data_IF_211659919842
#
_entry.id   IF_211659919842
#
_cell.length_a   1.000
_cell.length_b   1.000
_cell.length_c   1.000
_cell.angle_alpha   90.00
_cell.angle_beta   90.00
_cell.angle_gamma   90.00
#
_symmetry.space_group_name_H-M   'P 1'
#
loop_
_entity.id
_entity.type
_entity.pdbx_description
1 polymer ?
#
# COMPACT_ATOMS: atom_id res chain seq x y z
N UNK A 1 -30.48 -5.69 -1.22
CA UNK A 1 -29.68 -6.75 -0.47
C UNK A 1 -28.45 -6.89 -0.88
N UNK A 2 -27.00 -7.12 -0.07
CA UNK A 2 -25.83 -7.29 -0.83
C UNK A 2 -24.49 -6.68 0.19
N UNK A 3 -25.08 -6.70 1.77
CA UNK A 3 -24.22 -6.52 2.54
C UNK A 3 -23.00 -7.72 2.77
N UNK A 4 -22.52 -8.36 1.72
CA UNK A 4 -21.97 -9.79 1.94
C UNK A 4 -20.88 -9.30 0.90
N UNK A 5 -19.68 -8.69 1.08
CA UNK A 5 -18.50 -9.05 0.52
C UNK A 5 -17.34 -8.23 0.89
N UNK A 6 -16.76 -8.94 1.64
CA UNK A 6 -14.76 -9.03 2.63
C UNK A 6 -15.09 -8.93 3.37
N UNK A 7 -15.62 -10.34 4.47
CA UNK A 7 -14.91 -10.61 5.27
C UNK A 7 -13.50 -11.23 5.10
N UNK A 8 -12.43 -10.25 5.45
CA UNK A 8 -11.00 -10.88 5.33
C UNK A 8 -10.91 -12.22 6.15
N UNK A 9 -10.70 -13.57 5.61
CA UNK A 9 -10.22 -14.79 5.98
C UNK A 9 -9.15 -14.68 6.24
N UNK A 10 -8.77 -15.59 7.45
CA UNK A 10 -7.01 -16.57 7.33
C UNK A 10 -6.73 -16.98 5.96
N UNK A 11 -5.79 -17.29 5.59
CA UNK A 11 -5.20 -18.19 4.74
C UNK A 11 -4.28 -18.97 4.69
N UNK A 12 -3.90 -20.17 4.53
CA UNK A 12 -2.02 -20.91 4.65
C UNK A 12 -1.92 -20.28 2.75
N UNK A 13 -0.74 -19.98 2.64
CA UNK A 13 -0.01 -19.96 1.80
C UNK A 13 1.67 -21.05 1.51
N UNK A 14 1.88 -21.53 0.36
CA UNK A 14 3.44 -22.25 0.28
C UNK A 14 4.17 -20.54 -0.24
N UNK A 15 5.20 -21.38 0.76
CA UNK A 15 6.49 -20.00 0.61
C UNK A 15 6.92 -19.96 -0.75
N UNK A 16 7.34 -21.17 -1.25
CA UNK A 16 8.14 -21.64 -2.13
C UNK A 16 7.24 -21.40 -3.52
N UNK A 17 6.51 -21.16 -4.11
CA UNK A 17 4.98 -21.36 -5.03
C UNK A 17 4.50 -19.46 -5.04
N UNK A 18 5.40 -18.54 -3.63
CA UNK A 18 4.33 -16.94 -3.43
C UNK A 18 5.80 -16.01 -3.87
N UNK A 19 5.31 -15.40 -4.60
CA UNK A 19 6.22 -13.87 -3.93
C UNK A 19 5.99 -13.69 -2.78
N UNK A 20 6.77 -14.08 -1.59
CA UNK A 20 6.85 -13.60 -0.40
C UNK A 20 8.20 -13.11 -0.20
N UNK A 21 7.64 -12.25 0.84
CA UNK A 21 9.06 -11.29 0.97
C UNK A 21 8.95 -10.34 2.64
N UNK A 22 9.82 -10.64 3.20
CA UNK A 22 10.37 -10.29 4.64
C UNK A 22 10.85 -8.85 4.92
N UNK A 23 12.04 -9.30 3.64
CA UNK A 23 12.99 -7.77 3.63
C UNK A 23 12.94 -7.04 2.62
N UNK A 24 12.89 -5.40 3.02
CA UNK A 24 12.06 -4.09 2.20
C UNK A 24 13.36 -3.94 0.90
N UNK A 25 15.10 -4.78 1.23
CA UNK A 25 15.75 -5.27 -0.01
C UNK A 25 15.85 -5.99 -0.30
N UNK A 26 15.25 -7.14 -0.10
CA UNK A 26 15.36 -8.27 -1.16
C UNK A 26 14.47 -8.35 -2.12
N UNK A 27 14.59 -9.28 -2.88
CA UNK A 27 13.10 -9.76 -3.78
C UNK A 27 11.89 -9.59 -3.16
N UNK A 28 10.78 -9.04 -4.36
CA UNK A 28 10.18 -7.96 -3.81
C UNK A 28 9.49 -7.28 -2.61
N UNK A 29 11.16 -6.82 -2.34
CA UNK A 29 10.68 -5.67 -1.45
C UNK A 29 10.13 -4.63 -1.33
N UNK A 30 10.11 -3.86 -2.73
CA UNK A 30 9.40 -2.44 -2.86
C UNK A 30 7.92 -2.77 -2.61
N UNK A 31 7.11 -4.16 -2.87
CA UNK A 31 6.22 -4.52 -2.13
C UNK A 31 5.47 -4.03 -0.82
N UNK A 32 6.42 -4.18 0.46
CA UNK A 32 6.18 -3.17 1.44
C UNK A 32 5.77 -2.04 1.58
N UNK A 33 4.97 -1.65 2.43
CA UNK A 33 4.54 -0.69 2.70
C UNK A 33 5.83 0.47 3.91
N UNK A 34 6.66 -0.47 4.20
CA UNK A 34 8.02 0.03 4.69
C UNK A 34 8.98 0.18 3.93
N UNK A 35 8.83 0.13 2.51
CA UNK A 35 10.22 -0.28 1.90
C UNK A 35 10.47 1.61 1.36
N UNK A 36 11.66 1.87 1.85
CA UNK A 36 11.81 3.66 1.64
C UNK A 36 12.50 3.80 0.46
N UNK A 37 12.27 5.17 -0.17
CA UNK A 37 13.20 5.14 -2.13
C UNK A 37 11.86 5.31 -3.10
N UNK A 38 10.22 5.48 -2.11
CA UNK A 38 9.27 5.69 -2.67
C UNK A 38 8.01 7.32 -2.22
N UNK A 39 8.70 8.14 -2.10
CA UNK A 39 8.15 8.88 -1.64
C UNK A 39 6.78 9.56 -2.52
N UNK A 40 5.65 9.53 -1.62
CA UNK A 40 4.30 9.91 -1.93
C UNK A 40 4.17 11.26 -2.15
N UNK A 41 3.66 11.90 -3.20
CA UNK A 41 3.30 13.07 -3.20
C UNK A 41 2.46 13.32 -3.28
N UNK A 42 1.15 14.24 -2.28
CA UNK A 42 -0.07 14.22 -2.45
C UNK A 42 -0.63 15.73 -1.89
N UNK A 43 -1.60 16.34 -2.50
CA UNK A 43 -1.85 17.52 -2.33
C UNK A 43 -1.33 18.59 -2.33
N UNK A 44 0.22 18.41 -3.19
CA UNK A 44 1.47 19.47 -3.65
C UNK A 44 2.54 18.76 -2.33
N UNK A 45 2.64 18.06 -1.57
CA UNK A 45 2.94 17.93 -0.20
C UNK A 45 3.61 16.45 -0.74
N UNK A 46 4.93 16.43 -0.36
CA UNK A 46 5.60 15.00 -0.32
C UNK A 46 5.68 14.11 1.30
N UNK A 47 5.26 12.92 0.92
CA UNK A 47 5.69 12.22 2.53
C UNK A 47 6.78 10.81 1.71
N UNK A 48 7.14 10.34 2.81
CA UNK A 48 8.35 9.74 2.55
C UNK A 48 8.28 8.38 2.11
N UNK A 49 6.62 7.92 1.77
CA UNK A 49 6.30 6.58 1.48
C UNK A 49 5.21 6.37 1.89
N UNK A 50 4.50 4.93 1.46
CA UNK A 50 3.43 4.48 1.81
C UNK A 50 3.08 3.93 3.12
N UNK A 51 3.70 3.84 4.51
CA UNK A 51 3.65 3.49 5.63
C UNK A 51 3.57 5.33 6.08
N UNK A 52 4.01 6.41 5.87
CA UNK A 52 3.85 7.59 5.93
C UNK A 52 3.01 8.24 5.92
N UNK A 53 1.99 8.05 4.84
CA UNK A 53 0.78 8.64 4.08
C UNK A 53 -0.29 7.77 5.06
N UNK A 54 -0.05 6.62 5.00
CA UNK A 54 -1.20 5.45 6.05
C UNK A 54 -1.16 6.08 7.14
N UNK A 55 -0.12 6.38 8.30
CA UNK A 55 -0.46 7.26 9.47
C UNK A 55 -0.97 8.60 9.61
N UNK A 56 -0.20 9.29 8.22
CA UNK A 56 -1.10 10.58 8.32
C UNK A 56 -2.58 10.38 7.96
N UNK A 57 -3.12 9.22 7.79
CA UNK A 57 -4.51 9.17 7.28
C UNK A 57 -5.10 8.56 8.84
N UNK A 58 -4.57 7.96 9.48
CA UNK A 58 -5.25 7.99 11.17
C UNK A 58 -5.85 9.14 11.58
N UNK A 59 -4.90 10.01 11.27
CA UNK A 59 -5.24 11.48 12.18
C UNK A 59 -5.77 12.78 11.36
N UNK A 60 -6.93 12.01 10.43
CA UNK A 60 -7.32 13.26 9.57
C UNK A 60 -7.96 14.80 10.25
N UNK A 61 -8.40 14.62 11.74
CA UNK A 61 -8.93 15.79 12.46
C UNK A 61 -7.68 16.63 13.28
N UNK A 62 -6.25 15.96 13.01
CA UNK A 62 -5.38 16.08 14.22
C UNK A 62 -4.23 16.74 12.78
N UNK A 63 -4.27 17.76 12.47
CA UNK A 63 -3.62 18.19 11.63
C UNK A 63 -1.72 18.46 11.95
N UNK A 64 -1.96 18.86 13.47
CA UNK A 64 -0.38 19.16 14.15
C UNK A 64 0.17 17.33 14.03
N UNK A 65 -0.76 16.53 14.83
CA UNK A 65 -0.11 14.91 14.21
C UNK A 65 0.48 14.00 12.44
N UNK A 66 -0.74 14.78 11.95
CA UNK A 66 0.32 14.70 10.67
C UNK A 66 0.94 15.48 10.07
N UNK A 67 1.32 16.59 10.59
CA UNK A 67 2.94 17.77 10.38
C UNK A 67 4.20 16.87 10.98
N UNK A 68 4.06 16.29 12.49
CA UNK A 68 4.93 15.55 12.78
C UNK A 68 5.54 14.71 12.03
N UNK A 69 4.16 13.53 11.23
CA UNK A 69 4.29 12.14 10.37
C UNK A 69 5.63 12.92 9.48
N UNK A 70 4.92 13.65 8.36
CA UNK A 70 5.44 14.39 7.46
C UNK A 70 6.89 14.58 7.61
N UNK A 71 7.39 15.37 8.87
CA UNK A 71 8.78 15.60 9.09
C UNK A 71 9.34 14.76 9.68
N UNK A 72 9.05 13.26 9.36
CA UNK A 72 9.82 12.38 10.32
C UNK A 72 11.13 11.61 9.28
N UNK A 73 12.17 11.62 9.16
CA UNK A 73 13.31 11.22 8.88
C UNK A 73 13.62 9.34 7.62
N UNK A 74 12.35 9.14 8.40
CA UNK A 74 12.24 7.68 8.06
C UNK A 74 11.18 6.91 8.13
N UNK A 75 10.47 5.98 7.70
CA UNK A 75 9.09 5.19 8.05
C UNK A 75 9.43 4.44 9.18
N UNK A 76 9.95 4.16 9.57
CA UNK A 76 9.99 4.10 11.54
C UNK A 76 9.42 4.80 11.93
N UNK A 77 10.18 6.03 12.34
CA UNK A 77 9.93 7.26 12.72
C UNK A 77 8.57 7.29 12.64
N UNK A 78 7.81 7.64 11.27
CA UNK A 78 6.48 7.55 10.94
C UNK A 78 5.64 6.52 11.43
N UNK A 79 5.92 5.77 11.54
CA UNK A 79 5.27 5.16 12.39
C UNK A 79 5.33 4.65 14.24
N UNK A 80 6.43 5.40 14.46
CA UNK A 80 6.64 5.55 16.10
C UNK A 80 6.19 6.39 16.47
N UNK A 81 5.95 7.50 16.12
CA UNK A 81 5.49 9.35 16.53
C UNK A 81 4.40 9.06 16.37
N UNK A 82 3.39 8.30 15.85
CA UNK A 82 1.90 7.95 15.92
C UNK A 82 1.55 6.96 17.31
N UNK A 83 2.58 5.84 18.27
CA UNK A 83 2.07 5.42 19.04
C UNK A 83 1.67 6.50 20.20
N UNK A 84 2.17 7.07 21.16
CA UNK A 84 1.66 8.04 21.81
C UNK A 84 -0.06 8.29 21.14
N UNK A 85 0.02 9.09 20.52
CA UNK A 85 -1.46 9.36 19.50
C UNK A 85 -2.45 8.72 19.43
N UNK A 86 -2.49 7.04 19.50
CA UNK A 86 -3.47 5.98 19.35
C UNK A 86 -4.92 6.65 19.16
N UNK A 87 -5.00 6.78 20.54
CA UNK A 87 -6.18 7.21 21.00
C UNK A 87 -7.23 8.54 20.27
N UNK A 88 -6.25 9.38 19.28
CA UNK A 88 -6.40 10.30 18.34
C UNK A 88 -7.03 9.54 16.97
N UNK A 89 -7.44 8.04 16.93
CA UNK A 89 -7.22 7.93 15.95
C UNK A 89 -8.56 8.14 15.30
N UNK A 90 -9.09 8.44 14.02
CA UNK A 90 -10.64 8.79 13.30
C UNK A 90 -11.11 7.98 13.49
N UNK A 91 -12.41 8.33 14.34
CA UNK A 91 -13.72 7.58 14.56
C UNK A 91 -14.31 5.78 14.05
N UNK A 92 -13.84 5.79 12.93
CA UNK A 92 -14.08 4.59 12.17
C UNK A 92 -12.99 3.89 11.42
N UNK A 93 -11.12 3.95 12.14
CA UNK A 93 -9.91 3.46 11.20
C UNK A 93 -10.02 2.20 11.67
N UNK A 94 -10.70 1.29 12.09
CA UNK A 94 -10.55 -0.13 12.02
C UNK A 94 -11.21 -0.23 10.87
N UNK A 95 -12.31 -0.05 10.59
CA UNK A 95 -13.14 -0.55 9.24
C UNK A 95 -12.61 -0.29 7.69
N UNK A 96 -12.00 1.12 8.19
CA UNK A 96 -11.39 2.15 6.85
C UNK A 96 -10.04 1.58 6.25
N UNK A 97 -8.68 1.09 7.30
CA UNK A 97 -7.96 1.14 7.19
C UNK A 97 -7.61 0.50 6.04
N UNK A 98 -8.38 -0.64 5.56
CA UNK A 98 -7.80 -1.28 4.35
C UNK A 98 -8.05 -0.85 2.86
N UNK A 99 -9.52 0.40 3.29
CA UNK A 99 -9.24 1.11 1.82
C UNK A 99 -8.34 2.78 1.92
N UNK A 100 -7.85 2.74 2.81
CA UNK A 100 -6.17 3.78 3.17
C UNK A 100 -5.55 3.21 2.44
N UNK A 101 -5.29 1.77 3.40
CA UNK A 101 -3.72 1.35 2.60
C UNK A 101 -3.79 0.93 0.76
N UNK A 102 -4.93 0.39 0.49
CA UNK A 102 -5.23 -0.18 -0.87
C UNK A 102 -5.16 1.82 -1.57
N UNK A 103 -5.65 2.75 -1.06
CA UNK A 103 -5.51 3.98 -1.75
C UNK A 103 -3.98 4.20 -1.51
N UNK A 104 -2.95 4.10 -0.51
CA UNK A 104 -1.69 4.36 -0.29
C UNK A 104 -0.92 3.20 -1.95
N UNK A 105 -1.48 1.98 -1.93
CA UNK A 105 -0.90 1.42 -2.93
C UNK A 105 -0.86 2.12 -4.17
N UNK A 106 -2.46 2.01 -4.72
CA UNK A 106 -2.36 3.22 -5.65
C UNK A 106 -1.76 4.03 -5.89
N UNK A 107 -1.86 5.04 -5.30
CA UNK A 107 -0.87 6.40 -5.37
C UNK A 107 0.37 6.25 -5.61
N UNK A 108 0.83 4.50 -4.74
CA UNK A 108 2.72 4.51 -4.95
C UNK A 108 2.94 3.58 -6.65
N UNK A 109 1.73 2.82 -6.88
CA UNK A 109 1.51 2.34 -8.45
C UNK A 109 1.58 3.42 -9.49
N UNK A 110 0.71 4.35 -9.19
CA UNK A 110 0.54 5.69 -9.91
C UNK A 110 1.65 6.53 -10.24
N UNK A 111 2.71 6.70 -9.04
CA UNK A 111 3.60 7.65 -8.70
C UNK A 111 5.19 7.09 -9.34
N UNK A 112 5.64 5.31 -8.99
CA UNK A 112 6.46 5.06 -9.39
C UNK A 112 6.30 3.85 -10.06
N UNK A 113 5.23 3.87 -11.62
CA UNK A 113 4.92 3.09 -12.53
C UNK A 113 6.33 2.14 -12.66
N UNK A 114 7.09 2.75 -13.16
CA UNK A 114 8.09 2.29 -14.08
C UNK A 114 8.91 1.33 -13.08
N UNK A 115 8.74 1.14 -12.10
CA UNK A 115 9.56 0.66 -10.70
C UNK A 115 8.54 -0.81 -10.38
N UNK A 116 7.19 -0.24 -10.15
CA UNK A 116 6.32 -1.32 -9.29
C UNK A 116 5.59 -2.25 -10.36
N UNK A 117 5.36 -1.49 -11.52
CA UNK A 117 4.53 -2.16 -12.43
C UNK A 117 5.13 -3.59 -12.95
N UNK A 118 6.89 -3.35 -13.34
CA UNK A 118 7.39 -4.90 -13.81
C UNK A 118 7.26 -5.72 -12.66
N UNK A 119 7.40 -5.46 -11.29
CA UNK A 119 7.58 -6.43 -10.00
C UNK A 119 6.16 -6.81 -9.86
N UNK A 120 5.18 -5.97 -10.06
CA UNK A 120 3.94 -7.09 -10.57
C UNK A 120 3.73 -7.72 -11.38
N UNK A 121 4.32 -7.66 -12.22
CA UNK A 121 4.11 -8.76 -13.54
C UNK A 121 4.74 -9.85 -13.47
N UNK A 122 6.14 -9.60 -12.68
CA UNK A 122 7.05 -10.44 -12.74
C UNK A 122 6.14 -11.59 -11.54
N UNK A 123 5.70 -11.21 -10.62
CA UNK A 123 4.74 -11.89 -9.36
C UNK A 123 3.88 -12.56 -10.49
N UNK A 124 3.23 -12.81 -11.56
CA UNK A 124 2.11 -13.38 -12.40
C UNK A 124 1.17 -13.56 -11.80
N UNK A 125 0.55 -15.15 -11.44
CA UNK A 125 -0.22 -15.84 -10.78
C UNK A 125 0.21 -16.23 -9.31
N UNK A 126 1.43 -15.88 -8.71
CA UNK A 126 1.79 -16.13 -7.86
C UNK A 126 0.91 -15.27 -6.44
N UNK A 127 0.83 -16.18 -4.98
CA UNK A 127 0.32 -15.22 -4.36
C UNK A 127 1.33 -14.32 -4.07
N UNK A 128 1.00 -13.04 -3.61
CA UNK A 128 1.69 -12.13 -2.96
C UNK A 128 1.27 -12.33 -1.60
N UNK A 129 3.07 -12.70 -0.87
CA UNK A 129 2.51 -12.56 0.86
C UNK A 129 3.98 -11.36 1.05
N UNK A 130 3.87 -10.81 2.71
CA UNK A 130 4.43 -10.34 3.29
C UNK A 130 4.46 -11.13 4.80
N UNK A 131 5.35 -12.19 4.83
CA UNK A 131 6.05 -12.57 5.74
C UNK A 131 6.16 -11.84 7.16
N UNK A 132 5.72 -12.20 8.15
CA UNK A 132 5.41 -10.95 8.89
C UNK A 132 6.25 -12.19 10.40
N UNK A 133 6.72 -11.69 11.56
CA UNK A 133 7.17 -12.14 12.80
C UNK A 133 5.69 -12.44 13.74
N UNK A 134 5.16 -10.56 13.77
CA UNK A 134 4.02 -10.87 14.61
C UNK A 134 2.53 -10.31 14.18
N UNK A 135 2.14 -9.52 12.71
CA UNK A 135 1.26 -9.33 12.42
C UNK A 135 0.66 -10.20 10.81
N UNK A 136 -0.34 -11.27 11.86
CA UNK A 136 -1.41 -11.95 10.77
C UNK A 136 -2.34 -11.71 10.13
N UNK A 137 -2.66 -9.95 10.15
CA UNK A 137 -3.50 -9.15 9.91
C UNK A 137 -3.32 -8.72 8.14
N UNK A 138 -1.97 -7.92 8.41
CA UNK A 138 -1.30 -7.41 7.20
C UNK A 138 -0.19 -8.17 6.59
N UNK A 139 -0.07 -9.08 6.88
CA UNK A 139 1.06 -9.86 6.18
C UNK A 139 0.53 -11.82 6.54
N UNK A 140 1.62 -12.81 6.92
CA UNK A 140 1.59 -14.28 7.50
C UNK A 140 2.60 -14.47 8.37
N UNK A 141 2.12 -15.53 9.42
CA UNK A 141 3.64 -16.15 10.23
C UNK A 141 3.86 -16.95 9.44
N UNK A 142 5.30 -17.06 9.73
CA UNK A 142 5.73 -18.61 9.37
C UNK A 142 5.56 -19.93 10.55
N UNK A 143 4.95 -21.05 9.96
CA UNK A 143 4.95 -22.13 10.77
C UNK A 143 5.66 -22.84 10.59
N UNK A 144 5.32 -23.55 11.91
CA UNK A 144 6.81 -24.87 12.03
C UNK A 144 6.62 -25.92 10.89
N UNK A 145 5.84 -26.19 10.24
CA UNK A 145 5.85 -26.87 9.23
C UNK A 145 6.69 -26.18 7.64
N UNK A 146 6.70 -24.85 7.75
CA UNK A 146 7.27 -23.93 6.80
C UNK A 146 6.49 -23.26 6.07
N UNK A 147 5.16 -23.43 6.14
CA UNK A 147 3.93 -23.03 5.44
C UNK A 147 3.74 -21.21 5.88
N UNK A 148 3.37 -20.30 5.40
CA UNK A 148 2.73 -19.31 5.73
C UNK A 148 1.03 -19.12 6.40
N UNK A 149 0.67 -18.68 7.33
CA UNK A 149 -0.57 -18.22 7.98
C UNK A 149 -0.66 -17.35 8.52
N UNK A 150 -2.03 -16.47 7.58
CA UNK A 150 -2.21 -15.59 7.86
C UNK A 150 -3.77 -14.92 6.91
N UNK A 151 -3.56 -13.25 7.37
CA UNK A 151 -4.73 -13.01 6.56
C UNK A 151 -4.10 -12.34 5.06
N UNK A 152 -2.71 -12.22 5.75
CA UNK A 152 -1.86 -11.23 4.63
C UNK A 152 -2.91 -9.99 3.59
N UNK A 153 -3.72 -9.48 4.15
CA UNK A 153 -4.37 -8.19 3.80
C UNK A 153 -3.32 -7.49 2.60
N UNK A 154 -2.10 -6.98 2.94
CA UNK A 154 -1.40 -6.37 1.93
C UNK A 154 -0.93 -6.95 1.18
N UNK A 155 -0.86 -8.22 1.26
CA UNK A 155 -0.36 -9.15 -0.44
C UNK A 155 -1.65 -9.33 -1.15
N UNK A 156 -2.72 -9.33 -0.65
CA UNK A 156 -4.09 -9.55 -1.51
C UNK A 156 -4.27 -8.05 -2.26
N UNK A 157 -4.15 -6.89 -1.35
CA UNK A 157 -4.38 -5.89 -1.89
C UNK A 157 -3.48 -5.39 -3.32
N UNK A 158 -2.14 -6.14 -3.37
CA UNK A 158 -1.16 -6.27 -4.76
C UNK A 158 -1.67 -7.11 -5.40
N UNK A 159 -2.03 -8.50 -5.06
CA UNK A 159 -2.87 -9.17 -6.13
C UNK A 159 -3.99 -8.42 -6.62
N UNK A 160 -4.70 -7.53 -6.13
CA UNK A 160 -6.20 -6.88 -6.88
C UNK A 160 -5.46 -5.44 -7.74
N UNK A 161 -4.41 -5.17 -7.45
CA UNK A 161 -3.84 -4.20 -7.96
C UNK A 161 -3.25 -4.63 -8.96
N UNK A 162 -2.08 -5.81 -9.07
CA UNK A 162 -1.67 -6.64 -10.13
C UNK A 162 -2.85 -6.85 -11.14
N UNK A 163 -3.99 -7.41 -11.12
CA UNK A 163 -5.24 -7.72 -11.78
C UNK A 163 -5.60 -6.28 -12.55
N UNK A 164 -5.52 -4.98 -11.93
CA UNK A 164 -5.75 -3.80 -12.42
C UNK A 164 -5.30 -3.48 -13.49
N UNK A 165 -3.78 -3.38 -13.03
CA UNK A 165 -2.79 -3.05 -14.08
C UNK A 165 -2.57 -4.29 -15.27
N UNK A 166 -2.98 -5.05 -15.11
CA UNK A 166 -3.11 -6.48 -16.22
C UNK A 166 -4.10 -6.07 -17.26
N UNK A 167 -5.25 -5.56 -16.47
CA UNK A 167 -6.71 -5.61 -17.17
C UNK A 167 -6.52 -4.05 -17.43
N UNK A 168 -6.02 -3.23 -17.49
CA UNK A 168 -6.81 -1.61 -17.90
C UNK A 168 -5.43 -0.99 -17.95
N UNK A 169 -4.17 -1.89 -17.75
CA UNK A 169 -3.12 -0.46 -18.04
C UNK A 169 -2.70 0.06 -17.28
N UNK A 170 -1.92 1.81 -17.81
CA UNK A 170 -2.00 2.95 -17.13
C UNK A 170 -3.33 3.90 -17.16
N UNK A 171 -4.10 3.63 -18.04
CA UNK A 171 -5.55 4.15 -17.66
C UNK A 171 -5.73 4.21 -16.26
N UNK A 172 -5.96 3.18 -15.41
CA UNK A 172 -6.88 2.68 -14.36
C UNK A 172 -6.05 3.79 -13.35
N UNK A 173 -4.65 3.89 -13.56
CA UNK A 173 -3.48 4.77 -12.58
C UNK A 173 -3.67 6.04 -13.10
N UNK A 174 -3.76 6.71 -14.41
CA UNK A 174 -3.61 8.05 -14.76
C UNK A 174 -4.43 8.85 -14.09
N UNK A 175 -5.43 8.73 -13.10
CA UNK A 175 -6.04 9.34 -11.95
C UNK A 175 -6.69 8.86 -10.61
N UNK A 176 -5.86 8.75 -9.66
CA UNK A 176 -6.42 8.01 -8.15
C UNK A 176 -6.62 8.83 -7.70
N UNK A 177 -8.38 8.72 -6.95
CA UNK A 177 -9.15 9.51 -6.19
C UNK A 177 -8.93 9.22 -5.01
N UNK A 178 -9.13 10.20 -4.14
CA UNK A 178 -9.48 9.25 -2.57
C UNK A 178 -10.34 8.76 -2.33
N UNK A 179 -10.42 8.09 -1.27
CA UNK A 179 -11.30 6.64 -0.87
C UNK A 179 -12.76 7.70 -0.53
N UNK A 180 -13.80 7.16 -1.27
CA UNK A 180 -15.42 8.23 -0.49
C UNK A 180 -15.39 7.92 0.92
N UNK A 181 -14.70 8.53 1.27
CA UNK A 181 -14.79 8.57 3.26
C UNK A 181 -14.75 9.59 3.40
N UNK A 182 -15.73 10.11 4.97
CA UNK A 182 -16.07 11.50 5.34
C UNK A 182 -15.05 12.05 5.82
N UNK A 183 -14.76 13.42 5.47
CA UNK A 183 -13.65 14.02 6.83
C UNK A 183 -12.21 13.80 6.13
N UNK A 184 -12.00 13.26 5.20
CA UNK A 184 -10.38 12.82 4.80
C UNK A 184 -9.68 14.20 5.07
N UNK A 185 -9.07 14.28 5.50
CA UNK A 185 -8.13 15.66 5.53
C UNK A 185 -7.02 15.19 5.41
N UNK A 186 -5.94 16.17 5.02
CA UNK A 186 -4.15 16.25 5.08
C UNK A 186 -3.66 17.56 4.98
N UNK A 187 -3.36 17.66 6.42
CA UNK A 187 -2.98 18.91 6.83
C UNK A 187 -4.15 19.96 6.62
N UNK A 188 -5.59 19.50 7.30
CA UNK A 188 -6.77 20.28 7.87
C UNK A 188 -7.15 20.75 6.38
N UNK A 189 -6.54 20.24 5.04
CA UNK A 189 -7.02 20.60 3.98
C UNK A 189 -7.60 18.98 2.81
N UNK A 190 -9.09 19.05 2.50
CA UNK A 190 -9.22 18.19 1.92
C UNK A 190 -8.36 16.87 1.23
N UNK A 191 -8.19 15.74 1.28
CA UNK A 191 -7.41 15.48 0.48
C UNK A 191 -7.89 15.49 -1.18
N UNK A 192 -6.67 15.12 -1.72
CA UNK A 192 -6.95 15.31 -3.30
C UNK A 192 -6.43 13.96 -3.92
N UNK A 193 -6.79 13.83 -4.90
CA UNK A 193 -5.95 12.67 -6.12
C UNK A 193 -5.14 12.91 -6.20
N UNK A 194 -4.25 12.29 -7.20
CA UNK A 194 -3.23 12.36 -7.71
C UNK A 194 -3.42 12.25 -9.09
N UNK A 195 -3.04 13.46 -10.25
CA UNK A 195 -3.03 12.95 -12.02
C UNK A 195 -1.55 12.58 -11.56
N UNK A 196 -1.42 10.72 -12.20
CA UNK A 196 -0.28 10.57 -12.75
C UNK A 196 0.18 10.79 -14.16
N UNK A 197 1.13 11.26 -14.72
CA UNK A 197 1.31 11.27 -15.76
C UNK A 197 2.34 10.13 -16.23
N UNK A 198 1.73 9.48 -17.62
CA UNK A 198 2.54 8.61 -18.30
C UNK A 198 3.94 8.23 -18.31
N UNK A 199 4.08 7.20 -18.06
CA UNK A 199 6.15 7.13 -17.50
C UNK A 199 6.31 7.31 -18.92
N UNK A 200 7.49 8.07 -18.94
CA UNK A 200 8.25 8.09 -20.18
C UNK A 200 8.41 6.22 -21.23
N UNK A 201 7.97 6.84 -22.34
CA UNK A 201 7.83 5.02 -23.20
C UNK A 201 9.59 4.91 -22.84
N UNK A 202 9.79 3.80 -22.29
CA UNK A 202 11.17 3.01 -22.83
C UNK A 202 10.73 2.37 -23.79
N UNK A 203 11.44 3.25 -24.96
CA UNK A 203 11.03 2.85 -26.37
C UNK A 203 10.74 1.60 -26.98
N UNK A 204 9.62 1.77 -27.59
CA UNK A 204 9.25 0.74 -28.03
C UNK A 204 10.24 -0.41 -28.92
N UNK A 205 10.71 -1.52 -28.23
CA UNK A 205 11.68 -2.16 -28.77
C UNK A 205 11.67 -3.56 -27.95
N UNK A 206 10.36 -3.75 -28.17
CA UNK A 206 10.29 -5.60 -28.06
C UNK A 206 8.97 -5.93 -29.06
N UNK A 207 9.53 -5.65 -30.12
CA UNK A 207 8.29 -6.22 -31.31
C UNK A 207 7.80 -7.29 -31.20
N UNK A 208 6.58 -7.68 -30.90
CA UNK A 208 6.25 -8.90 -31.43
C UNK A 208 6.43 -9.41 -33.12
N UNK A 209 6.94 -10.65 -32.95
CA UNK A 209 6.98 -11.36 -34.00
C UNK A 209 6.82 -12.77 -33.18
#
# INVERSE_FOLDING_TARGET
MNQQKNKVHFRTYDKETSAAFLKTRGKWGELSNMCAGFPISINGLELLGTEALYQSLRFTEHPEIQKLIFEQENLYFSKKCCQPFVEKSRRYWMKERIQFMRWCLQLKIAQHWDVIVPILNESKGMPIVEISKHDDFWGAKLQEDGSLYGMNVLGRLWMEQREIVFNNGFKAFEKILPPDLEGLMILGKPALGCLSKKPREACDQLGFF
#
